data_IF_588820971691
#
_entry.id   IF_588820971691
#
_cell.length_a   1.000
_cell.length_b   1.000
_cell.length_c   1.000
_cell.angle_alpha   90.00
_cell.angle_beta   90.00
_cell.angle_gamma   90.00
#
_symmetry.space_group_name_H-M   'P 1'
#
loop_
_entity.id
_entity.type
_entity.pdbx_description
1 polymer ?
#
# COMPACT_ATOMS: atom_id res chain seq x y z
N UNK A 1 14.51 51.34 44.92
CA UNK A 1 15.08 51.60 44.45
C UNK A 1 16.36 50.56 44.68
N UNK A 2 15.47 49.05 44.29
CA UNK A 2 16.17 48.52 42.91
C UNK A 2 17.59 48.30 42.61
N UNK A 3 17.82 46.61 43.07
CA UNK A 3 18.86 46.10 42.70
C UNK A 3 18.48 44.25 42.56
N UNK A 4 18.11 43.65 41.99
CA UNK A 4 18.90 42.34 41.43
C UNK A 4 18.11 41.00 42.23
N UNK A 5 16.92 40.27 41.45
CA UNK A 5 16.71 39.38 42.07
C UNK A 5 17.33 37.89 41.28
N UNK A 6 19.01 37.47 41.05
CA UNK A 6 18.99 36.28 40.67
C UNK A 6 18.11 34.79 41.72
N UNK A 7 17.76 34.11 41.38
CA UNK A 7 17.72 32.96 42.01
C UNK A 7 17.53 31.79 41.21
N UNK A 8 18.18 30.82 41.61
CA UNK A 8 18.81 29.47 41.38
C UNK A 8 17.77 28.49 41.46
N UNK A 9 17.50 27.43 39.99
CA UNK A 9 17.13 26.13 40.19
C UNK A 9 15.89 25.79 41.94
N UNK A 10 14.46 25.78 40.93
CA UNK A 10 14.08 24.20 41.67
C UNK A 10 13.69 23.35 40.98
N UNK A 11 14.11 22.12 41.05
CA UNK A 11 14.19 20.76 40.16
C UNK A 11 12.58 20.08 40.67
N UNK A 12 11.76 19.83 39.88
CA UNK A 12 10.95 18.99 39.99
C UNK A 12 10.71 17.60 39.30
N UNK A 13 11.08 16.50 40.41
CA UNK A 13 11.51 15.10 40.08
C UNK A 13 9.51 14.53 38.55
N UNK A 14 10.24 14.27 37.93
CA UNK A 14 8.64 13.48 37.29
C UNK A 14 9.41 11.84 36.79
N UNK A 15 8.61 11.70 37.96
CA UNK A 15 8.61 10.12 37.90
C UNK A 15 7.31 9.56 37.14
N UNK A 16 7.39 9.00 36.05
CA UNK A 16 6.20 8.27 35.44
C UNK A 16 6.61 7.42 34.18
N UNK A 17 6.19 6.41 34.19
CA UNK A 17 5.90 5.24 33.27
C UNK A 17 6.78 5.07 32.05
N UNK A 18 7.59 4.03 31.77
CA UNK A 18 7.86 3.57 30.64
C UNK A 18 6.47 2.50 30.20
N UNK A 19 5.85 3.18 29.67
CA UNK A 19 4.44 2.35 28.75
C UNK A 19 5.04 1.98 27.77
N UNK A 20 5.98 0.42 27.60
CA UNK A 20 6.54 -0.27 26.87
C UNK A 20 5.28 0.04 25.54
N UNK A 21 5.73 0.61 24.46
CA UNK A 21 4.80 0.79 23.10
C UNK A 21 4.83 -0.97 22.35
N UNK A 22 3.73 -1.57 21.88
CA UNK A 22 4.28 -2.61 21.07
C UNK A 22 5.33 -2.60 19.59
N UNK A 23 6.21 -3.02 19.86
CA UNK A 23 7.36 -2.79 18.45
C UNK A 23 6.66 -3.22 17.20
N UNK A 24 5.44 -3.76 16.80
CA UNK A 24 5.28 -3.93 15.73
C UNK A 24 4.46 -2.27 14.83
N UNK A 25 4.56 -1.31 15.93
CA UNK A 25 4.08 0.03 15.11
C UNK A 25 5.26 0.21 14.79
N UNK A 26 6.56 0.75 15.13
CA UNK A 26 7.48 1.51 15.21
C UNK A 26 8.30 0.62 13.46
N UNK A 27 7.80 -0.68 13.29
CA UNK A 27 8.81 -1.72 12.58
C UNK A 27 7.73 -1.09 11.07
N UNK A 28 6.71 -1.43 11.43
CA UNK A 28 5.53 -0.53 10.19
C UNK A 28 5.49 0.51 9.45
N UNK A 29 5.85 1.80 10.38
CA UNK A 29 6.72 3.28 10.48
C UNK A 29 7.85 3.35 9.50
N UNK A 30 8.79 2.36 9.39
CA UNK A 30 10.21 2.44 9.25
C UNK A 30 9.88 1.70 7.96
N UNK A 31 9.46 0.49 7.64
CA UNK A 31 9.12 0.13 6.11
C UNK A 31 8.40 0.91 5.02
N UNK A 32 7.31 1.58 5.18
CA UNK A 32 6.30 2.33 4.89
C UNK A 32 7.50 3.59 4.43
N UNK A 33 8.06 3.98 5.05
CA UNK A 33 9.26 5.12 4.75
C UNK A 33 10.31 4.75 3.74
N UNK A 34 10.66 4.03 3.83
CA UNK A 34 11.89 3.01 3.44
C UNK A 34 10.83 2.64 1.53
N UNK A 35 9.81 2.06 1.94
CA UNK A 35 9.31 1.99 0.44
C UNK A 35 8.93 3.02 -0.36
N UNK A 36 8.42 4.43 0.68
CA UNK A 36 8.40 5.96 -0.05
C UNK A 36 10.00 6.20 -0.58
N UNK A 37 10.90 6.14 0.17
CA UNK A 37 12.38 6.15 -0.10
C UNK A 37 12.58 5.90 -1.61
N UNK A 38 12.49 4.21 -1.23
CA UNK A 38 12.83 3.85 -2.59
C UNK A 38 12.31 3.67 -3.81
N UNK A 39 10.52 4.18 -3.86
CA UNK A 39 10.31 4.37 -4.84
C UNK A 39 10.61 5.87 -5.73
N UNK A 40 10.65 6.60 -4.52
CA UNK A 40 11.00 7.78 -4.77
C UNK A 40 12.64 7.75 -5.28
N UNK A 41 13.17 7.30 -4.98
CA UNK A 41 14.92 7.05 -5.61
C UNK A 41 14.52 6.33 -6.94
N UNK A 42 13.67 5.15 -7.07
CA UNK A 42 13.20 4.61 -8.37
C UNK A 42 12.52 5.55 -9.64
N UNK A 43 11.80 6.52 -8.96
CA UNK A 43 11.31 7.49 -9.88
C UNK A 43 12.22 8.59 -10.22
N UNK A 44 13.14 8.93 -9.58
CA UNK A 44 14.04 10.14 -9.70
C UNK A 44 15.14 9.61 -10.98
N UNK A 45 15.35 8.03 -10.32
CA UNK A 45 16.21 7.52 -11.64
C UNK A 45 15.58 7.47 -12.85
N UNK A 46 14.49 6.92 -12.91
CA UNK A 46 13.20 7.20 -14.15
C UNK A 46 13.58 8.65 -14.98
N UNK A 47 12.79 9.17 -14.19
CA UNK A 47 12.91 11.29 -14.33
C UNK A 47 13.91 11.82 -15.13
N UNK A 48 15.25 11.11 -14.55
CA UNK A 48 16.44 12.08 -15.06
C UNK A 48 17.35 11.33 -16.27
N UNK A 49 16.84 10.21 -16.46
CA UNK A 49 16.92 9.05 -17.52
C UNK A 49 15.97 9.54 -18.79
N UNK A 50 14.77 9.60 -18.91
CA UNK A 50 13.75 9.65 -19.40
C UNK A 50 13.31 11.09 -20.54
N UNK A 51 13.95 12.08 -19.25
CA UNK A 51 13.82 13.30 -20.45
C UNK A 51 12.04 14.20 -19.89
N UNK A 52 11.03 13.83 -19.27
CA UNK A 52 9.93 14.01 -19.54
C UNK A 52 9.00 13.44 -17.92
N UNK A 53 8.07 14.14 -17.73
CA UNK A 53 6.71 13.75 -16.78
C UNK A 53 6.61 13.12 -17.12
N UNK A 54 6.61 11.64 -15.92
CA UNK A 54 6.54 10.45 -15.98
C UNK A 54 5.76 10.22 -14.99
N UNK A 55 4.39 9.82 -14.80
CA UNK A 55 3.87 9.01 -13.97
C UNK A 55 4.15 7.56 -13.35
N UNK A 56 3.99 6.99 -12.43
CA UNK A 56 4.84 5.85 -12.15
C UNK A 56 3.45 4.70 -12.13
N UNK A 57 2.99 4.41 -14.06
CA UNK A 57 2.23 3.16 -14.36
C UNK A 57 2.00 3.27 -15.78
N UNK A 58 2.27 2.47 -16.37
CA UNK A 58 2.25 2.30 -18.36
C UNK A 58 1.60 1.25 -18.23
N UNK A 59 0.54 1.01 -19.04
CA UNK A 59 -0.10 0.14 -19.90
C UNK A 59 0.35 -0.02 -20.90
N UNK A 60 0.80 -1.21 -21.22
CA UNK A 60 0.93 -1.63 -23.06
C UNK A 60 0.16 -1.66 -24.33
N UNK A 61 -0.18 -0.99 -25.51
CA UNK A 61 -0.44 -1.86 -26.65
C UNK A 61 -0.98 -1.32 -26.96
N UNK A 62 -1.24 -1.07 -28.89
CA UNK A 62 -1.80 -1.61 -29.58
C UNK A 62 -0.65 -1.57 -30.69
N UNK A 63 -0.32 -2.00 -31.51
CA UNK A 63 0.61 -2.31 -32.82
C UNK A 63 0.15 -1.83 -33.99
N UNK A 64 0.59 -0.88 -34.72
CA UNK A 64 0.31 -0.70 -35.97
C UNK A 64 1.64 -0.71 -37.03
N UNK A 65 1.70 -1.22 -38.58
CA UNK A 65 2.67 -1.77 -39.30
C UNK A 65 3.83 -0.33 -40.08
N UNK A 66 4.73 -0.83 -40.63
CA UNK A 66 5.63 -0.36 -41.09
C UNK A 66 5.40 0.76 -42.30
N UNK A 67 6.06 1.63 -42.70
CA UNK A 67 6.55 2.46 -43.89
C UNK A 67 7.53 3.21 -43.62
N UNK A 68 8.85 2.51 -44.53
CA UNK A 68 9.62 3.50 -44.91
C UNK A 68 9.93 5.11 -45.28
N UNK A 69 10.26 5.87 -45.22
CA UNK A 69 10.40 7.39 -45.66
C UNK A 69 11.66 7.90 -44.61
N UNK A 70 13.04 8.36 -45.70
CA UNK A 70 13.74 9.35 -45.02
C UNK A 70 13.51 10.49 -45.44
N UNK A 71 13.55 11.62 -44.78
CA UNK A 71 14.44 13.08 -44.80
C UNK A 71 14.89 13.37 -43.97
N UNK A 72 16.15 14.01 -43.95
CA UNK A 72 16.57 14.93 -44.10
C UNK A 72 16.81 16.03 -42.81
N UNK A 73 17.92 16.33 -42.21
CA UNK A 73 18.63 17.19 -40.78
C UNK A 73 18.18 18.64 -41.81
N UNK A 74 17.53 19.38 -41.11
CA UNK A 74 18.02 21.26 -40.43
C UNK A 74 16.92 21.33 -39.52
N UNK A 75 17.90 22.33 -37.88
CA UNK A 75 17.46 23.01 -37.33
C UNK A 75 17.04 22.39 -35.97
N UNK A 76 18.42 22.56 -35.34
CA UNK A 76 18.59 22.44 -34.40
C UNK A 76 18.65 23.86 -33.03
N UNK A 77 17.61 23.72 -32.94
CA UNK A 77 17.29 25.20 -31.86
C UNK A 77 18.22 25.30 -30.63
N UNK A 78 18.78 26.05 -30.49
CA UNK A 78 20.14 26.31 -29.34
C UNK A 78 19.35 25.96 -28.40
N UNK A 79 19.97 24.38 -27.61
CA UNK A 79 19.64 24.19 -26.11
C UNK A 79 20.46 25.44 -25.28
N UNK A 80 19.47 25.99 -25.07
CA UNK A 80 19.72 27.21 -22.82
C UNK A 80 21.03 26.21 -22.38
N UNK A 81 21.73 25.94 -22.28
CA UNK A 81 22.75 25.61 -21.32
C UNK A 81 22.42 25.99 -20.04
N UNK A 82 21.24 25.10 -19.37
CA UNK A 82 21.19 25.80 -17.92
C UNK A 82 22.38 24.81 -17.20
N UNK A 83 23.21 25.32 -15.91
CA UNK A 83 24.27 24.92 -15.79
C UNK A 83 23.68 24.00 -14.06
N UNK A 84 24.54 23.14 -13.85
CA UNK A 84 24.06 22.37 -12.47
C UNK A 84 23.79 23.49 -11.41
N UNK A 85 23.21 23.46 -10.83
CA UNK A 85 22.54 24.33 -9.47
C UNK A 85 24.00 25.68 -8.82
N UNK A 86 23.73 27.15 -9.28
CA UNK A 86 24.91 27.62 -8.38
C UNK A 86 24.81 27.57 -7.14
N UNK A 87 25.42 27.00 -6.19
CA UNK A 87 25.39 27.23 -4.74
C UNK A 87 25.54 28.49 -4.38
N UNK A 88 26.42 29.41 -4.51
CA UNK A 88 26.72 31.04 -5.06
C UNK A 88 25.58 32.05 -5.19
N UNK A 89 24.60 31.86 -6.03
CA UNK A 89 23.81 32.43 -6.71
C UNK A 89 22.48 32.39 -5.24
N UNK A 90 22.16 33.77 -5.14
CA UNK A 90 21.08 34.04 -4.30
C UNK A 90 19.73 33.39 -4.77
N UNK A 91 19.64 32.68 -3.17
CA UNK A 91 17.86 31.77 -3.34
C UNK A 91 16.47 32.47 -3.67
N UNK A 92 15.48 31.91 -4.83
CA UNK A 92 14.88 32.64 -5.25
C UNK A 92 13.62 31.99 -4.37
N UNK A 93 12.50 32.46 -4.16
CA UNK A 93 11.42 31.94 -3.85
C UNK A 93 10.71 30.74 -4.95
N UNK A 94 10.26 30.11 -4.52
CA UNK A 94 9.50 28.99 -5.29
C UNK A 94 7.86 28.89 -4.69
N UNK A 95 6.73 28.75 -5.26
CA UNK A 95 5.74 28.14 -4.87
C UNK A 95 5.26 26.81 -4.93
N UNK A 96 4.77 25.72 -4.66
CA UNK A 96 5.02 24.36 -5.26
C UNK A 96 3.36 24.02 -4.51
N UNK A 97 2.30 23.36 -5.49
CA UNK A 97 1.39 22.76 -5.35
C UNK A 97 1.18 21.63 -6.16
N UNK A 98 0.15 21.27 -5.28
CA UNK A 98 -0.23 19.63 -6.47
C UNK A 98 -1.69 19.41 -6.81
N UNK A 99 -2.39 19.03 -7.43
CA UNK A 99 -3.69 19.07 -8.29
C UNK A 99 -3.93 17.34 -8.55
N UNK A 100 -5.33 16.66 -8.22
CA UNK A 100 -5.51 15.42 -8.59
C UNK A 100 -4.93 15.36 -10.50
N UNK A 101 -6.05 16.38 -10.90
CA UNK A 101 -5.77 16.36 -12.45
C UNK A 101 -5.44 17.20 -12.82
N UNK A 102 -5.28 17.89 -14.38
CA UNK A 102 -4.98 19.41 -14.79
C UNK A 102 -6.07 20.44 -14.38
N UNK A 103 -7.17 19.45 -14.66
CA UNK A 103 -8.84 20.90 -14.02
C UNK A 103 -8.63 21.04 -12.50
N UNK A 104 -8.22 20.24 -11.94
CA UNK A 104 -8.44 20.15 -10.76
C UNK A 104 -7.61 21.39 -9.64
N UNK A 105 -8.85 21.92 -9.06
CA UNK A 105 -8.06 22.65 -7.93
C UNK A 105 -6.56 22.34 -7.47
N UNK A 106 -5.81 23.42 -6.61
CA UNK A 106 -5.04 23.23 -5.52
C UNK A 106 -5.35 21.88 -4.64
N UNK A 107 -4.44 21.14 -4.26
CA UNK A 107 -4.86 20.59 -3.01
C UNK A 107 -4.74 21.26 -1.57
N UNK A 108 -5.33 21.21 -0.79
CA UNK A 108 -5.41 22.07 0.50
C UNK A 108 -4.65 21.02 1.50
N UNK A 109 -4.45 19.74 1.60
CA UNK A 109 -3.97 19.03 2.83
C UNK A 109 -3.07 17.97 2.33
N UNK A 110 -2.34 17.10 3.52
CA UNK A 110 -1.87 16.35 3.11
C UNK A 110 -0.85 15.81 2.06
N UNK A 111 -0.40 16.72 1.54
CA UNK A 111 0.67 16.27 0.13
C UNK A 111 1.86 16.66 1.36
N UNK A 112 3.07 15.54 0.68
CA UNK A 112 4.26 16.02 1.24
C UNK A 112 5.29 15.87 0.24
N UNK A 113 6.23 17.27 0.13
CA UNK A 113 6.97 17.34 -0.33
C UNK A 113 8.38 17.01 -0.42
N UNK A 114 9.54 16.81 -1.49
CA UNK A 114 10.66 16.84 -1.30
C UNK A 114 11.27 17.06 -2.70
N UNK A 115 12.44 17.81 -2.59
CA UNK A 115 13.07 18.63 -3.96
C UNK A 115 14.39 17.68 -4.06
N UNK A 116 14.81 17.65 -4.86
CA UNK A 116 15.96 17.16 -5.17
C UNK A 116 16.93 17.57 -6.17
N UNK A 117 18.42 18.10 -6.41
CA UNK A 117 18.96 18.23 -7.36
C UNK A 117 18.97 16.93 -8.45
N UNK A 118 19.22 17.35 -9.69
CA UNK A 118 19.27 16.77 -10.71
C UNK A 118 20.81 15.91 -10.71
N UNK A 119 21.79 16.04 -10.54
CA UNK A 119 22.82 15.79 -10.65
C UNK A 119 22.92 14.40 -9.00
N UNK A 120 23.29 13.52 -9.48
CA UNK A 120 23.23 12.34 -8.20
C UNK A 120 25.04 12.56 -7.26
N UNK A 121 24.77 12.41 -6.12
CA UNK A 121 26.27 12.51 -5.16
C UNK A 121 27.22 11.00 -5.85
N UNK A 122 28.64 11.15 -5.17
CA UNK A 122 29.64 10.67 -5.54
C UNK A 122 29.21 9.02 -5.09
N UNK A 123 27.84 8.71 -4.26
CA UNK A 123 27.83 7.22 -3.82
C UNK A 123 26.21 6.90 -4.72
N UNK A 124 26.31 8.00 -5.62
CA UNK A 124 24.68 7.32 -6.75
C UNK A 124 23.62 7.98 -6.02
N UNK A 125 23.22 8.42 -4.81
CA UNK A 125 22.06 9.15 -3.99
C UNK A 125 21.78 10.73 -4.60
N UNK A 126 20.48 10.97 -4.71
CA UNK A 126 19.92 12.04 -4.73
C UNK A 126 19.86 13.17 -3.79
N UNK A 127 20.65 14.50 -4.03
CA UNK A 127 20.75 14.83 -2.26
C UNK A 127 19.22 15.84 -2.26
N UNK A 128 18.77 15.77 -1.06
CA UNK A 128 17.70 16.75 -0.62
C UNK A 128 17.99 18.02 -0.70
N UNK A 129 17.00 18.69 -1.39
CA UNK A 129 17.09 20.57 -0.94
C UNK A 129 16.36 20.66 -0.24
N UNK A 130 14.93 20.09 -0.42
CA UNK A 130 13.57 21.00 0.86
C UNK A 130 13.01 19.91 0.82
N UNK A 131 12.54 19.88 1.91
CA UNK A 131 11.60 19.18 2.11
C UNK A 131 10.18 20.03 2.69
N UNK A 132 8.78 19.43 2.89
CA UNK A 132 8.15 20.30 3.45
C UNK A 132 6.75 19.25 3.48
N UNK A 133 5.84 19.35 4.48
CA UNK A 133 4.74 18.67 4.87
C UNK A 133 3.05 19.54 4.76
N UNK A 134 3.31 21.35 4.10
CA UNK A 134 2.80 21.98 3.96
C UNK A 134 2.24 21.59 2.13
N UNK A 135 1.30 22.15 1.98
CA UNK A 135 0.40 21.56 0.88
C UNK A 135 0.73 22.42 -0.29
N UNK A 136 1.08 23.67 -0.30
CA UNK A 136 1.21 24.70 -0.73
C UNK A 136 2.78 25.70 -0.37
N UNK A 137 3.89 24.64 -0.11
CA UNK A 137 5.07 25.47 0.37
C UNK A 137 5.71 26.86 0.20
N UNK A 138 6.40 27.56 0.03
CA UNK A 138 7.41 28.39 -0.31
C UNK A 138 8.89 28.11 -0.15
N UNK A 139 9.26 27.16 -0.69
CA UNK A 139 10.74 26.90 -1.06
C UNK A 139 11.77 28.04 -1.45
N UNK A 140 13.04 28.07 -0.66
CA UNK A 140 13.78 28.84 -1.40
C UNK A 140 15.53 28.43 -1.89
N UNK A 141 15.28 28.18 -2.98
CA UNK A 141 16.15 27.57 -3.88
C UNK A 141 16.93 28.24 -4.81
N UNK A 142 18.62 28.05 -4.56
CA UNK A 142 19.21 28.80 -6.22
C UNK A 142 18.71 28.20 -7.50
N UNK A 143 19.26 29.25 -8.30
CA UNK A 143 19.13 29.10 -9.45
C UNK A 143 19.74 27.40 -9.97
N UNK A 144 18.64 26.67 -11.23
CA UNK A 144 19.68 25.45 -10.98
C UNK A 144 18.31 24.40 -11.77
N UNK A 145 18.88 23.08 -12.02
CA UNK A 145 17.58 21.82 -12.14
C UNK A 145 17.68 21.17 -10.94
N UNK A 146 16.03 21.09 -10.87
CA UNK A 146 15.59 20.20 -9.76
C UNK A 146 14.46 18.85 -10.04
N UNK A 147 14.79 18.24 -9.25
CA UNK A 147 13.40 17.07 -9.32
C UNK A 147 12.29 17.26 -8.15
N UNK A 148 11.09 17.69 -8.01
CA UNK A 148 10.13 17.98 -7.16
C UNK A 148 9.00 16.83 -7.19
N UNK A 149 8.81 16.17 -6.09
CA UNK A 149 8.44 15.15 -5.82
C UNK A 149 6.81 15.01 -4.77
N UNK A 150 6.00 15.03 -5.01
CA UNK A 150 4.48 15.55 -4.46
C UNK A 150 4.23 13.89 -3.91
N UNK A 151 3.89 13.36 -3.00
CA UNK A 151 3.98 12.11 -2.43
C UNK A 151 2.49 12.72 -1.86
N UNK A 152 1.23 12.20 -1.91
CA UNK A 152 -0.33 12.72 -1.53
C UNK A 152 -0.95 10.92 -1.04
N UNK A 153 -0.90 10.36 0.05
CA UNK A 153 -1.28 8.92 0.40
C UNK A 153 -0.29 7.82 -0.41
N UNK A 154 -0.78 6.80 -1.01
CA UNK A 154 -0.09 6.11 -1.52
C UNK A 154 0.10 6.59 -3.38
N UNK A 155 -0.28 7.84 -3.73
CA UNK A 155 -0.01 8.56 -5.18
C UNK A 155 1.40 9.29 -4.69
N UNK A 156 1.88 8.93 -5.67
CA UNK A 156 3.24 9.78 -5.99
C UNK A 156 3.57 10.23 -7.64
N UNK A 157 4.10 11.76 -7.68
CA UNK A 157 4.10 12.52 -8.87
C UNK A 157 5.77 12.96 -8.84
N UNK A 158 6.30 12.95 -9.59
CA UNK A 158 7.81 14.00 -9.90
C UNK A 158 7.63 14.72 -11.00
N UNK A 159 8.36 15.80 -11.03
CA UNK A 159 8.80 17.15 -11.94
C UNK A 159 9.77 17.13 -11.77
N UNK A 160 10.46 17.50 -13.34
CA UNK A 160 11.51 18.00 -13.47
C UNK A 160 11.28 19.12 -13.57
N UNK A 161 12.10 20.57 -12.52
CA UNK A 161 12.25 21.80 -12.73
C UNK A 161 13.14 22.43 -13.07
N UNK A 162 13.18 23.28 -13.78
CA UNK A 162 14.06 24.28 -14.26
C UNK A 162 14.07 25.23 -13.52
N UNK A 163 15.17 26.11 -12.39
CA UNK A 163 14.91 27.06 -11.62
C UNK A 163 15.54 28.42 -12.08
N UNK A 164 15.19 29.31 -12.33
CA UNK A 164 15.68 30.83 -12.89
C UNK A 164 16.12 31.56 -12.02
N UNK A 165 16.59 32.85 -12.08
CA UNK A 165 16.86 33.99 -10.89
C UNK A 165 15.13 34.84 -11.04
N UNK A 166 14.14 34.24 -10.93
CA UNK A 166 12.68 35.11 -10.94
C UNK A 166 11.99 34.00 -9.75
N UNK A 167 10.94 34.82 -9.05
CA UNK A 167 10.14 33.56 -8.50
C UNK A 167 9.55 32.99 -9.40
N UNK A 168 8.88 31.57 -8.74
CA UNK A 168 8.41 30.67 -9.98
C UNK A 168 6.96 29.97 -8.97
N UNK A 169 6.18 29.41 -9.68
CA UNK A 169 5.23 28.84 -9.10
C UNK A 169 5.30 27.72 -9.95
N UNK A 170 5.27 26.66 -9.14
CA UNK A 170 5.15 24.70 -9.75
C UNK A 170 3.79 24.31 -9.68
N UNK A 171 3.27 23.33 -10.56
CA UNK A 171 1.92 22.15 -10.47
C UNK A 171 2.31 21.33 -10.94
N UNK A 172 2.18 20.47 -9.64
CA UNK A 172 2.06 18.32 -10.09
C UNK A 172 1.31 18.21 -10.25
N UNK A 173 0.56 17.87 -11.17
CA UNK A 173 -0.86 16.78 -11.47
C UNK A 173 0.06 15.19 -10.70
N UNK A 174 -0.99 15.16 -9.73
CA UNK A 174 -0.56 13.57 -9.50
C UNK A 174 -0.90 12.31 -10.21
N UNK A 175 -2.60 12.57 -11.17
CA UNK A 175 -3.46 11.99 -11.64
C UNK A 175 -3.88 10.34 -10.80
N UNK A 176 -4.29 11.19 -9.50
CA UNK A 176 -4.70 10.29 -8.31
C UNK A 176 -6.20 10.39 -7.93
N UNK A 177 -6.74 9.22 -7.85
CA UNK A 177 -7.92 8.88 -7.32
C UNK A 177 -8.23 8.26 -6.13
N UNK A 178 -9.22 8.07 -5.88
CA UNK A 178 -9.24 7.30 -4.25
C UNK A 178 -10.05 5.74 -4.76
N UNK A 179 -9.90 4.80 -3.79
CA UNK A 179 -10.16 3.46 -3.75
C UNK A 179 -10.59 3.11 -2.17
N UNK A 180 -11.82 3.19 -2.00
CA UNK A 180 -12.55 1.99 -0.60
C UNK A 180 -13.14 1.01 -1.04
N UNK A 181 -12.26 0.05 -0.25
CA UNK A 181 -12.50 -1.28 -0.40
C UNK A 181 -13.20 -1.26 1.25
N UNK A 182 -14.29 -2.91 1.03
CA UNK A 182 -15.03 -2.99 2.01
C UNK A 182 -15.33 -4.62 1.58
N UNK A 183 -14.75 -5.52 2.46
CA UNK A 183 -15.21 -7.34 2.71
C UNK A 183 -16.62 -7.21 2.83
N UNK A 184 -16.68 -8.18 2.50
CA UNK A 184 -18.73 -8.49 2.85
C UNK A 184 -18.46 -9.97 3.18
N UNK A 185 -19.67 -9.93 4.21
CA UNK A 185 -19.86 -11.58 4.58
C UNK A 185 -21.10 -11.60 3.32
N UNK A 186 -21.16 -13.48 3.57
CA UNK A 186 -22.40 -13.79 2.61
C UNK A 186 -23.65 -13.13 3.09
N UNK A 187 -23.92 -12.58 3.33
CA UNK A 187 -24.84 -12.31 4.21
C UNK A 187 -25.23 -10.23 4.04
N UNK A 188 -24.25 -10.57 2.70
CA UNK A 188 -23.88 -8.59 3.16
C UNK A 188 -23.32 -7.42 3.53
N UNK A 189 -22.98 -8.29 5.41
CA UNK A 189 -22.63 -7.46 6.31
C UNK A 189 -20.94 -7.19 6.08
N UNK A 190 -20.57 -5.80 6.18
CA UNK A 190 -19.48 -5.47 6.45
C UNK A 190 -18.14 -6.34 7.41
N UNK A 191 -17.52 -7.02 6.92
CA UNK A 191 -16.51 -7.91 7.71
C UNK A 191 -15.60 -7.00 8.50
N UNK A 192 -15.37 -7.09 9.63
CA UNK A 192 -14.66 -6.38 10.74
C UNK A 192 -12.46 -6.62 10.04
N UNK A 193 -12.00 -5.69 10.56
CA UNK A 193 -10.55 -6.16 10.29
C UNK A 193 -9.65 -6.93 10.87
N UNK A 194 -10.56 -7.24 12.16
CA UNK A 194 -9.82 -8.39 12.60
C UNK A 194 -9.82 -9.68 12.17
N UNK A 195 -10.99 -10.01 11.15
CA UNK A 195 -11.13 -11.82 9.97
C UNK A 195 -10.89 -11.17 8.70
N UNK A 196 -10.93 -10.23 8.43
CA UNK A 196 -10.83 -9.67 6.93
C UNK A 196 -9.87 -8.88 6.63
N UNK A 197 -8.76 -9.43 5.87
CA UNK A 197 -7.29 -8.59 5.67
C UNK A 197 -7.53 -8.74 4.30
N UNK A 198 -6.98 -7.34 3.62
CA UNK A 198 -7.56 -6.73 2.23
C UNK A 198 -5.82 -6.05 2.07
N UNK A 199 -5.32 -6.68 0.77
CA UNK A 199 -4.39 -6.08 0.38
C UNK A 199 -4.08 -5.56 -1.54
N UNK A 200 -3.24 -4.23 -1.44
CA UNK A 200 -3.91 -3.94 -2.91
C UNK A 200 -2.48 -4.37 -3.09
N UNK A 201 -2.58 -5.04 -5.28
CA UNK A 201 -1.08 -4.69 -5.46
C UNK A 201 -1.21 -4.44 -7.08
N UNK A 202 0.04 -3.60 -7.61
CA UNK A 202 0.20 -3.35 -9.10
C UNK A 202 -0.83 -4.04 -9.88
N UNK A 203 -1.23 -4.09 -11.15
CA UNK A 203 -1.56 -4.84 -12.37
C UNK A 203 -0.66 -5.65 -12.75
N UNK A 204 0.72 -4.80 -12.56
CA UNK A 204 2.16 -5.37 -13.87
C UNK A 204 2.82 -6.40 -12.35
N UNK A 205 3.27 -7.47 -13.04
CA UNK A 205 3.93 -8.48 -12.75
C UNK A 205 5.56 -8.32 -13.11
N UNK A 206 6.07 -8.59 -12.07
CA UNK A 206 7.59 -8.94 -12.61
C UNK A 206 8.14 -10.17 -13.41
N UNK A 207 9.23 -9.99 -13.80
CA UNK A 207 9.76 -11.55 -14.74
C UNK A 207 9.02 -12.40 -14.03
N UNK A 208 9.11 -13.16 -12.54
CA UNK A 208 8.98 -14.68 -11.64
C UNK A 208 7.07 -14.39 -11.63
N UNK A 209 6.29 -13.24 -12.24
CA UNK A 209 4.86 -13.52 -11.87
C UNK A 209 4.62 -13.01 -10.87
N UNK A 210 5.33 -12.40 -10.12
CA UNK A 210 4.89 -11.54 -8.59
C UNK A 210 4.18 -10.25 -8.50
N UNK A 211 3.40 -9.76 -8.27
CA UNK A 211 3.06 -8.30 -8.27
C UNK A 211 3.90 -7.55 -7.18
N UNK A 212 4.12 -6.56 -7.35
CA UNK A 212 4.34 -5.58 -6.10
C UNK A 212 3.23 -5.24 -5.08
N UNK A 213 3.32 -5.63 -4.46
CA UNK A 213 2.31 -5.08 -3.18
C UNK A 213 2.60 -3.67 -3.21
N UNK A 214 1.48 -2.58 -2.83
CA UNK A 214 0.90 -1.43 -2.84
C UNK A 214 0.77 -0.78 -1.03
N UNK A 215 -0.05 -1.76 -0.87
CA UNK A 215 -1.38 -1.24 0.48
C UNK A 215 -1.37 -3.17 0.91
N UNK A 216 -0.83 -3.17 2.30
CA UNK A 216 -0.99 -4.31 2.88
C UNK A 216 -1.68 -3.89 4.23
N UNK A 217 -2.85 -5.02 4.58
CA UNK A 217 -4.04 -5.10 5.71
C UNK A 217 -4.75 -3.20 5.24
N UNK A 218 -5.26 -3.12 4.51
CA UNK A 218 -6.01 -2.10 3.69
C UNK A 218 -7.14 -2.00 5.50
N UNK A 219 -8.06 -1.31 5.66
CA UNK A 219 -8.99 -0.74 6.38
C UNK A 219 -9.80 -0.95 5.77
N UNK A 220 -10.58 -1.42 5.64
CA UNK A 220 -12.56 -1.40 5.47
C UNK A 220 -12.97 -0.25 5.47
N UNK A 221 -13.79 0.53 4.95
CA UNK A 221 -14.61 1.87 4.10
C UNK A 221 -13.29 2.79 4.51
N UNK A 222 -12.23 2.94 4.39
CA UNK A 222 -10.90 3.83 4.35
C UNK A 222 -10.43 4.01 2.85
N UNK A 223 -10.88 5.41 2.52
CA UNK A 223 -10.34 5.94 1.11
C UNK A 223 -8.72 5.48 1.05
N UNK A 224 -8.28 4.91 0.42
CA UNK A 224 -6.92 4.57 0.02
C UNK A 224 -6.45 6.01 -1.30
N UNK A 225 -5.44 6.48 -0.83
CA UNK A 225 -4.90 7.29 -2.44
C UNK A 225 -4.11 6.97 -3.02
N UNK A 226 -4.27 6.67 -4.54
CA UNK A 226 -3.93 5.58 -5.49
C UNK A 226 -3.20 6.82 -6.21
N UNK A 227 -2.18 6.50 -7.72
CA UNK A 227 -2.55 6.84 -8.45
C UNK A 227 -3.61 6.30 -9.65
N UNK A 228 -3.69 6.71 -10.78
CA UNK A 228 -5.23 6.38 -11.54
C UNK A 228 -3.70 5.22 -12.37
N UNK A 229 -4.99 3.74 -12.36
CA UNK A 229 -4.20 2.93 -12.96
C UNK A 229 -4.61 1.55 -12.54
N UNK A 230 -4.76 0.82 -12.91
CA UNK A 230 -5.34 -0.86 -12.87
C UNK A 230 -4.64 -1.54 -11.41
N UNK A 231 -5.47 -1.82 -10.46
CA UNK A 231 -4.69 -2.36 -8.80
C UNK A 231 -5.59 -4.07 -9.06
N UNK A 232 -4.55 -4.79 -8.20
CA UNK A 232 -5.05 -6.39 -8.54
C UNK A 232 -4.97 -6.42 -6.58
N UNK A 233 -6.16 -6.70 -6.35
CA UNK A 233 -7.01 -6.13 -4.87
C UNK A 233 -6.96 -8.09 -4.56
N UNK A 234 -6.49 -8.37 -3.00
CA UNK A 234 -6.52 -9.66 -2.62
C UNK A 234 -7.56 -9.25 -1.30
N UNK A 235 -8.31 -9.90 -0.85
CA UNK A 235 -9.25 -10.16 0.36
C UNK A 235 -9.17 -11.28 0.99
N UNK A 236 -8.67 -11.68 2.07
CA UNK A 236 -8.67 -12.75 2.88
C UNK A 236 -9.55 -12.97 3.81
N UNK A 237 -10.42 -13.57 4.14
CA UNK A 237 -11.35 -13.77 5.28
C UNK A 237 -10.89 -14.98 6.17
N UNK A 238 -10.91 -14.77 7.54
CA UNK A 238 -10.37 -15.93 8.31
C UNK A 238 -9.10 -16.40 7.96
N UNK A 239 -8.77 -17.51 8.65
CA UNK A 239 -7.61 -17.97 8.59
C UNK A 239 -7.01 -19.41 7.65
N UNK A 240 -8.09 -19.54 6.70
CA UNK A 240 -8.04 -20.68 6.08
C UNK A 240 -8.00 -20.07 4.70
N UNK A 241 -8.82 -20.80 3.78
CA UNK A 241 -8.70 -20.93 2.14
C UNK A 241 -10.23 -19.82 1.41
N UNK A 242 -10.67 -19.42 2.20
CA UNK A 242 -11.70 -17.62 2.32
C UNK A 242 -10.65 -17.06 1.59
N UNK A 243 -10.37 -16.74 0.15
CA UNK A 243 -9.79 -16.12 -0.43
C UNK A 243 -10.01 -15.26 -1.76
N UNK A 244 -10.51 -14.06 -1.83
CA UNK A 244 -11.00 -13.76 -2.97
C UNK A 244 -9.65 -12.71 -4.03
N UNK A 245 -10.04 -12.90 -5.11
CA UNK A 245 -8.87 -11.58 -5.75
C UNK A 245 -10.08 -11.23 -6.97
N UNK A 246 -9.99 -9.67 -6.95
CA UNK A 246 -10.21 -9.21 -8.17
C UNK A 246 -9.60 -7.74 -8.41
N UNK A 247 -10.05 -7.76 -9.82
CA UNK A 247 -8.82 -6.06 -10.56
C UNK A 247 -10.06 -5.14 -10.74
N UNK A 248 -9.38 -3.84 -9.98
CA UNK A 248 -10.10 -2.60 -10.28
C UNK A 248 -9.38 -1.65 -10.81
N UNK A 249 -10.15 -0.46 -11.09
CA UNK A 249 -9.63 0.51 -12.19
C UNK A 249 -9.70 1.89 -10.98
N UNK A 250 -8.59 2.04 -10.53
CA UNK A 250 -8.62 3.76 -10.22
C UNK A 250 -8.56 5.00 -10.80
N UNK A 251 -9.73 5.42 -10.92
CA UNK A 251 -9.62 6.69 -12.04
C UNK A 251 -9.24 8.29 -11.40
N UNK A 252 -8.62 8.75 -12.50
CA UNK A 252 -8.34 10.32 -11.65
C UNK A 252 -9.38 11.02 -10.69
N UNK A 253 -9.46 11.81 -9.84
CA UNK A 253 -10.75 12.72 -9.25
C UNK A 253 -11.49 12.20 -9.00
N UNK A 254 -11.49 10.42 -9.44
CA UNK A 254 -12.67 9.35 -8.61
C UNK A 254 -12.45 9.20 -7.48
N UNK A 255 -13.82 8.44 -6.90
CA UNK A 255 -13.60 7.24 -6.07
C UNK A 255 -13.98 6.11 -6.53
N UNK A 256 -13.39 5.30 -6.27
CA UNK A 256 -13.96 3.98 -6.62
C UNK A 256 -14.53 3.24 -5.27
N UNK A 257 -15.66 2.40 -5.69
CA UNK A 257 -16.16 2.02 -4.50
C UNK A 257 -16.35 0.68 -4.76
N UNK A 258 -15.12 -0.46 -4.31
CA UNK A 258 -15.52 -1.90 -4.59
C UNK A 258 -15.63 -3.18 -3.17
N UNK A 259 -16.58 -3.56 -3.18
CA UNK A 259 -17.33 -4.58 -2.52
C UNK A 259 -16.79 -5.91 -2.90
N UNK A 260 -16.23 -6.45 -1.76
CA UNK A 260 -15.45 -7.97 -2.07
C UNK A 260 -16.30 -9.10 -1.12
N UNK A 261 -17.46 -9.71 -1.85
CA UNK A 261 -18.25 -10.82 -1.22
C UNK A 261 -17.31 -11.99 -1.03
N UNK A 262 -17.47 -12.55 0.09
CA UNK A 262 -16.85 -13.93 0.80
C UNK A 262 -17.83 -14.77 0.81
N UNK A 263 -17.71 -15.62 0.43
CA UNK A 263 -18.98 -17.60 0.00
C UNK A 263 -17.92 -17.86 1.05
N UNK A 264 -18.24 -17.89 2.26
CA UNK A 264 -17.60 -18.62 3.27
C UNK A 264 -18.10 -18.91 4.75
N UNK A 265 -18.08 -19.97 5.60
CA UNK A 265 -18.79 -20.53 7.20
C UNK A 265 -17.61 -20.33 7.85
N UNK A 266 -17.91 -19.81 8.62
CA UNK A 266 -17.10 -20.70 10.25
C UNK A 266 -17.68 -22.20 10.71
N UNK A 267 -16.68 -22.47 11.07
CA UNK A 267 -16.28 -24.16 10.81
C UNK A 267 -16.06 -24.60 12.11
N UNK A 268 -16.90 -25.27 13.47
CA UNK A 268 -16.30 -25.77 14.27
C UNK A 268 -16.09 -27.20 14.31
N UNK A 269 -14.86 -28.10 14.54
CA UNK A 269 -14.91 -28.94 14.49
C UNK A 269 -14.94 -29.69 16.09
N UNK A 270 -15.39 -30.90 16.48
CA UNK A 270 -15.31 -31.81 17.55
C UNK A 270 -15.04 -32.87 17.47
N UNK A 271 -14.67 -33.68 17.89
CA UNK A 271 -14.21 -35.59 17.86
C UNK A 271 -15.34 -36.00 19.69
N UNK A 272 -15.89 -36.96 19.22
CA UNK A 272 -16.52 -37.52 20.45
C UNK A 272 -16.43 -38.92 20.43
N UNK A 273 -16.86 -39.71 21.15
CA UNK A 273 -16.39 -40.95 21.85
C UNK A 273 -18.14 -41.39 20.96
N UNK A 274 -18.82 -40.77 21.60
CA UNK A 274 -20.21 -41.73 20.84
C UNK A 274 -21.33 -39.82 20.25
N UNK A 275 -22.35 -40.41 19.13
CA UNK A 275 -22.50 -38.96 18.95
C UNK A 275 -23.29 -38.35 19.52
N UNK A 276 -22.94 -36.76 20.13
CA UNK A 276 -23.61 -35.59 20.40
C UNK A 276 -22.66 -35.93 21.99
N UNK A 277 -21.68 -36.65 21.80
CA UNK A 277 -21.10 -36.64 23.35
C UNK A 277 -19.62 -35.99 23.87
N UNK A 278 -19.37 -35.98 25.01
CA UNK A 278 -18.28 -34.85 24.77
C UNK A 278 -16.84 -34.75 24.03
N UNK A 279 -16.34 -33.43 23.94
CA UNK A 279 -15.08 -32.95 22.70
C UNK A 279 -14.24 -33.71 23.24
N UNK A 280 -13.11 -34.45 22.59
CA UNK A 280 -12.01 -35.30 22.98
C UNK A 280 -10.73 -33.85 22.97
N UNK A 281 -10.15 -33.44 24.39
CA UNK A 281 -8.56 -32.52 24.28
C UNK A 281 -8.27 -33.19 23.19
N UNK A 282 -6.72 -32.64 22.95
CA UNK A 282 -5.65 -33.17 22.47
C UNK A 282 -5.80 -33.64 21.22
N UNK A 283 -7.02 -33.09 19.72
CA UNK A 283 -7.04 -33.65 19.03
C UNK A 283 -6.40 -32.67 17.93
N UNK A 284 -5.52 -33.13 17.36
CA UNK A 284 -5.13 -32.77 16.03
C UNK A 284 -5.79 -32.65 14.88
N UNK A 285 -6.55 -31.61 14.31
CA UNK A 285 -7.19 -31.96 12.78
C UNK A 285 -6.22 -31.27 11.69
N UNK A 286 -6.57 -32.01 10.68
CA UNK A 286 -6.02 -31.66 9.15
C UNK A 286 -7.07 -31.83 8.27
N UNK A 287 -7.71 -30.03 7.51
CA UNK A 287 -8.97 -30.39 6.96
C UNK A 287 -8.54 -30.40 5.41
N UNK A 288 -8.93 -30.87 4.61
CA UNK A 288 -8.27 -31.53 3.42
C UNK A 288 -9.59 -31.32 2.19
N UNK A 289 -9.01 -30.65 0.86
CA UNK A 289 -9.98 -30.27 -0.32
C UNK A 289 -10.47 -31.35 -0.56
N UNK A 290 -11.52 -31.77 -1.58
CA UNK A 290 -11.73 -33.14 -2.42
C UNK A 290 -10.82 -32.99 -3.57
N UNK A 291 -9.41 -32.15 -3.41
CA UNK A 291 -8.14 -32.23 -4.22
C UNK A 291 -6.89 -33.45 -3.23
N UNK A 292 -7.56 -33.73 -2.32
CA UNK A 292 -6.24 -34.11 -1.51
C UNK A 292 -5.48 -32.66 -0.56
N UNK A 293 -5.41 -32.03 -0.88
CA UNK A 293 -4.76 -30.88 -0.65
C UNK A 293 -5.19 -30.08 0.80
N UNK A 294 -4.11 -30.01 1.83
CA UNK A 294 -4.37 -29.72 3.62
C UNK A 294 -4.25 -28.31 3.05
N UNK A 295 -5.97 -28.06 3.66
CA UNK A 295 -6.42 -26.53 3.39
C UNK A 295 -5.59 -25.97 4.57
N UNK A 296 -6.25 -26.40 6.43
CA UNK A 296 -5.64 -25.98 7.39
C UNK A 296 -5.20 -26.99 8.26
N UNK A 297 -4.60 -26.77 8.88
CA UNK A 297 -4.59 -27.75 10.40
C UNK A 297 -4.89 -27.00 11.35
N UNK A 298 -4.90 -27.48 12.84
CA UNK A 298 -5.57 -27.29 14.07
C UNK A 298 -5.25 -28.29 15.26
N UNK A 299 -5.26 -27.08 16.43
CA UNK A 299 -4.90 -28.53 17.70
C UNK A 299 -6.33 -27.99 18.85
N UNK A 300 -6.41 -28.75 19.38
CA UNK A 300 -7.73 -28.43 20.77
C UNK A 300 -9.09 -29.05 20.63
N UNK A 301 -9.91 -29.26 21.18
CA UNK A 301 -11.23 -29.91 21.59
C UNK A 301 -12.43 -28.93 20.48
N UNK A 302 -12.17 -27.68 20.30
CA UNK A 302 -13.45 -26.83 18.94
C UNK A 302 -12.54 -25.78 18.96
N UNK A 303 -11.49 -26.35 17.55
CA UNK A 303 -11.06 -25.23 16.41
C UNK A 303 -12.27 -24.56 15.81
N UNK A 304 -11.92 -23.44 15.43
CA UNK A 304 -12.89 -22.84 14.79
C UNK A 304 -12.23 -22.23 13.35
N UNK A 305 -12.83 -22.39 11.92
CA UNK A 305 -12.28 -21.81 11.12
C UNK A 305 -12.97 -21.08 10.12
N UNK A 306 -12.48 -20.80 9.49
CA UNK A 306 -13.67 -19.84 8.22
C UNK A 306 -13.27 -20.02 6.76
N UNK A 307 -14.21 -21.55 6.46
CA UNK A 307 -13.77 -22.22 4.81
C UNK A 307 -14.49 -21.33 3.98
N UNK A 308 -13.95 -21.48 2.33
CA UNK A 308 -14.52 -21.29 1.31
C UNK A 308 -15.79 -21.97 1.34
N UNK A 309 -16.77 -22.14 0.80
CA UNK A 309 -18.07 -22.66 0.24
C UNK A 309 -17.34 -23.72 -0.43
N UNK A 310 -17.76 -25.23 -0.28
CA UNK A 310 -17.43 -26.18 -0.82
C UNK A 310 -17.70 -27.46 -0.06
N UNK A 311 -16.71 -28.79 -1.06
CA UNK A 311 -16.83 -29.94 -0.03
C UNK A 311 -15.48 -30.24 0.58
N UNK A 312 -15.32 -30.95 1.85
CA UNK A 312 -13.92 -31.20 2.38
C UNK A 312 -14.49 -32.28 3.17
N UNK A 313 -13.01 -33.08 3.81
CA UNK A 313 -13.06 -33.97 4.70
C UNK A 313 -12.08 -33.50 5.80
N UNK A 314 -13.04 -33.62 7.45
CA UNK A 314 -11.97 -33.46 8.19
C UNK A 314 -11.05 -34.58 8.91
N UNK A 315 -10.31 -34.73 9.44
CA UNK A 315 -8.88 -35.73 9.58
C UNK A 315 -8.84 -35.25 11.32
N UNK A 316 -9.60 -35.92 11.76
CA UNK A 316 -9.34 -35.92 13.57
C UNK A 316 -7.36 -37.07 13.67
N UNK A 317 -6.73 -36.38 14.39
CA UNK A 317 -5.93 -37.61 14.93
C UNK A 317 -5.56 -37.07 16.50
N UNK A 318 -6.09 -38.60 17.30
CA UNK A 318 -6.00 -38.31 18.73
C UNK A 318 -5.27 -39.68 19.12
N UNK A 319 -4.33 -39.23 19.74
CA UNK A 319 -3.57 -40.45 20.70
C UNK A 319 -3.20 -41.40 19.23
N UNK A 320 -2.88 -42.28 19.24
CA UNK A 320 -2.67 -43.44 17.72
C UNK A 320 -3.48 -43.73 16.68
N UNK A 321 -5.13 -43.00 16.87
CA UNK A 321 -6.03 -42.94 16.17
C UNK A 321 -6.54 -42.29 15.05
N UNK A 322 -7.15 -42.28 14.01
CA UNK A 322 -7.11 -41.55 12.95
C UNK A 322 -8.80 -41.81 12.45
N UNK A 323 -9.40 -40.42 12.64
CA UNK A 323 -10.62 -40.20 12.25
C UNK A 323 -11.17 -39.14 10.76
N UNK A 324 -11.94 -39.77 10.23
CA UNK A 324 -12.11 -38.55 9.09
C UNK A 324 -13.80 -38.53 8.55
N UNK A 325 -14.08 -37.18 8.44
CA UNK A 325 -15.59 -37.42 7.81
C UNK A 325 -15.41 -36.02 7.21
N UNK A 326 -16.08 -36.42 6.14
CA UNK A 326 -16.59 -35.43 4.70
C UNK A 326 -17.89 -34.57 5.50
N UNK A 327 -17.61 -33.51 4.91
CA UNK A 327 -18.53 -32.21 5.10
C UNK A 327 -19.05 -31.53 3.79
N UNK A 328 -19.97 -30.70 4.19
CA UNK A 328 -20.29 -29.42 2.91
C UNK A 328 -19.83 -28.20 3.35
N UNK A 329 -19.33 -27.26 3.17
CA UNK A 329 -19.24 -26.06 3.89
C UNK A 329 -21.02 -25.10 3.18
N UNK A 330 -21.93 -24.34 3.82
CA UNK A 330 -22.64 -23.80 2.88
C UNK A 330 -22.14 -22.10 3.14
N UNK A 331 -22.00 -21.35 2.43
CA UNK A 331 -21.91 -19.66 2.89
C UNK A 331 -22.88 -19.09 3.51
N UNK A 332 -22.31 -18.82 4.38
CA UNK A 332 -22.55 -17.87 5.78
C UNK A 332 -23.49 -18.93 6.77
N UNK A 333 -23.71 -20.25 6.42
CA UNK A 333 -24.19 -20.53 7.93
C UNK A 333 -22.75 -21.81 8.58
N UNK A 334 -22.84 -20.81 9.82
CA UNK A 334 -22.29 -21.31 10.93
C UNK A 334 -22.64 -22.54 11.42
N UNK A 335 -21.29 -23.62 11.25
CA UNK A 335 -21.78 -25.28 11.57
C UNK A 335 -20.85 -25.63 12.85
N UNK A 336 -21.22 -26.85 13.39
CA UNK A 336 -20.43 -27.79 13.56
C UNK A 336 -20.34 -29.27 13.02
N UNK A 337 -18.67 -29.42 12.60
CA UNK A 337 -18.47 -30.73 12.69
C UNK A 337 -18.06 -31.72 13.29
N UNK A 338 -19.13 -32.87 14.15
CA UNK A 338 -18.98 -33.85 14.78
C UNK A 338 -18.20 -34.89 14.02
N UNK A 339 -16.85 -35.44 14.46
CA UNK A 339 -16.29 -36.52 13.98
C UNK A 339 -16.58 -37.80 15.48
N UNK A 340 -16.61 -39.03 14.70
CA UNK A 340 -17.26 -40.11 16.20
C UNK A 340 -16.53 -40.70 16.12
N UNK A 341 -15.56 -41.12 16.62
CA UNK A 341 -14.46 -42.13 17.26
C UNK A 341 -14.99 -43.30 17.10
N UNK A 342 -15.27 -44.12 15.60
CA UNK A 342 -15.13 -45.63 15.76
C UNK A 342 -14.25 -46.19 15.53
#
# INVERSE_FOLDING_TARGET
MQAIRSFLFLAIAFCGLCIAMPGSAIAQSNNAAEETVRAVEQILKGVITSGGDQPADAEPGTAAESADGKPTAEGQTPAANVPAADPDAPPVPGRLYARLTEDAGALSSGVHWRLYRTTPEADGSFMTVASSDEPQPVINVAPGEYVAVAVFGHAVASRKITVEQEPFREAITLNAGGLRLTSLGFDGKALSPKVAKLSVYSAEQDEFGQRKLVVENAQPGRVIVLNAGSYHIVSQYGDANSVVRDDVKVEAAQLTDARIKHSAAAITFKLVNEAGGEALANTAWSIVSPGGDVVKESFGAFPTHILAAGDYSVIARHENNIYNRDFSVQPGLTQEVEVVAQ
#
